data_IF_560952022385
#
_entry.id   IF_560952022385
#
_cell.length_a   1.000
_cell.length_b   1.000
_cell.length_c   1.000
_cell.angle_alpha   90.00
_cell.angle_beta   90.00
_cell.angle_gamma   90.00
#
_symmetry.space_group_name_H-M   'P 1'
#
loop_
_entity.id
_entity.type
_entity.pdbx_description
1 polymer ?
#
# COMPACT_ATOMS: atom_id res chain seq x y z
N UNK A 1 1.39 30.47 0.91
CA UNK A 1 2.75 30.97 1.06
C UNK A 1 3.52 30.89 -0.21
N UNK A 2 2.37 30.76 -1.43
CA UNK A 2 3.81 30.77 -2.52
C UNK A 2 2.85 31.12 -3.54
N UNK A 3 2.07 32.57 -3.92
CA UNK A 3 0.76 32.41 -4.79
C UNK A 3 2.10 32.76 -6.35
N UNK A 4 3.26 32.94 -6.05
CA UNK A 4 4.31 33.28 -7.58
C UNK A 4 6.03 32.63 -6.97
N UNK A 5 6.08 31.98 -7.38
CA UNK A 5 7.75 31.08 -7.64
C UNK A 5 8.84 32.25 -7.30
N UNK A 6 8.16 33.43 -8.09
CA UNK A 6 8.93 34.49 -8.58
C UNK A 6 9.22 35.28 -7.27
N UNK A 7 8.22 35.57 -6.22
CA UNK A 7 8.45 35.85 -4.73
C UNK A 7 9.04 34.98 -3.54
N UNK A 8 9.84 33.90 -4.39
CA UNK A 8 10.26 33.05 -3.08
C UNK A 8 11.84 33.70 -2.31
N UNK A 9 11.75 33.50 -1.13
CA UNK A 9 12.55 33.84 -0.20
C UNK A 9 13.93 32.92 0.36
N UNK A 10 14.55 33.10 -1.37
CA UNK A 10 15.32 31.72 -1.53
C UNK A 10 16.50 31.59 -0.45
N UNK A 11 17.52 32.63 0.08
CA UNK A 11 18.20 32.77 0.92
C UNK A 11 17.79 31.70 2.02
N UNK A 12 16.39 32.41 2.86
CA UNK A 12 16.15 32.02 3.81
C UNK A 12 15.66 30.48 3.30
N UNK A 13 15.19 29.86 2.48
CA UNK A 13 15.22 28.55 2.00
C UNK A 13 16.44 27.69 2.53
N UNK A 14 17.40 28.51 1.66
CA UNK A 14 18.53 27.81 1.77
C UNK A 14 19.32 27.67 2.73
N UNK A 15 18.80 28.80 4.01
CA UNK A 15 19.08 28.21 5.56
C UNK A 15 18.52 27.14 5.74
N UNK A 16 17.19 26.87 5.89
CA UNK A 16 16.60 25.84 6.49
C UNK A 16 16.44 24.59 5.94
N UNK A 17 16.79 24.84 3.98
CA UNK A 17 16.90 23.14 3.57
C UNK A 17 18.21 22.97 3.34
N UNK A 18 19.12 23.48 3.11
CA UNK A 18 20.27 23.32 2.05
C UNK A 18 20.46 23.84 0.48
N UNK A 19 21.60 23.91 0.26
CA UNK A 19 21.77 24.72 -1.02
C UNK A 19 21.41 23.30 -1.95
N UNK A 20 21.22 22.05 -2.26
CA UNK A 20 21.02 20.87 -3.09
C UNK A 20 19.15 21.15 -3.09
N UNK A 21 18.63 20.69 -2.22
CA UNK A 21 17.01 20.88 -2.10
C UNK A 21 16.62 22.13 -2.86
N UNK A 22 17.10 23.38 -2.62
CA UNK A 22 17.15 24.38 -2.82
C UNK A 22 16.89 24.60 -4.52
N UNK A 23 17.99 24.09 -5.31
CA UNK A 23 18.67 24.04 -6.75
C UNK A 23 17.66 22.86 -7.07
N UNK A 24 17.39 21.72 -6.32
CA UNK A 24 16.36 20.65 -7.00
C UNK A 24 14.90 21.50 -7.33
N UNK A 25 14.76 22.18 -5.95
CA UNK A 25 12.93 23.31 -6.10
C UNK A 25 13.30 24.37 -7.39
N UNK A 26 14.20 24.76 -7.92
CA UNK A 26 14.57 25.82 -8.90
C UNK A 26 14.26 24.50 -10.28
N UNK A 27 15.60 23.44 -10.75
CA UNK A 27 15.16 22.60 -11.30
C UNK A 27 13.74 21.70 -11.92
N UNK A 28 12.95 21.56 -10.96
CA UNK A 28 11.41 21.36 -10.94
C UNK A 28 10.71 22.63 -11.45
N UNK A 29 11.51 23.66 -11.53
CA UNK A 29 10.83 24.91 -11.88
C UNK A 29 11.38 25.02 -13.86
N UNK A 30 12.37 24.64 -13.60
CA UNK A 30 13.02 24.47 -15.45
C UNK A 30 12.03 24.38 -16.59
N UNK A 31 12.34 25.27 -17.66
CA UNK A 31 11.39 24.38 -19.11
C UNK A 31 12.10 23.29 -19.74
N UNK A 32 13.08 22.81 -19.07
CA UNK A 32 13.20 21.68 -19.85
C UNK A 32 12.76 20.03 -18.98
N UNK A 33 11.97 19.56 -20.15
CA UNK A 33 11.19 17.99 -19.24
C UNK A 33 12.22 17.21 -18.59
N UNK A 34 13.41 16.82 -18.88
CA UNK A 34 14.36 16.14 -18.78
C UNK A 34 15.01 16.24 -16.81
N UNK A 35 14.98 18.00 -16.68
CA UNK A 35 15.26 18.09 -15.73
C UNK A 35 14.68 18.43 -14.57
N UNK A 36 13.50 19.02 -14.96
CA UNK A 36 11.92 18.71 -13.70
C UNK A 36 11.48 17.09 -13.65
N UNK A 37 11.85 16.14 -14.73
CA UNK A 37 11.63 14.80 -14.19
C UNK A 37 12.77 14.42 -13.18
N UNK A 38 14.26 14.42 -13.58
CA UNK A 38 15.02 14.35 -12.67
C UNK A 38 14.86 14.98 -11.39
N UNK A 39 14.88 16.15 -11.43
CA UNK A 39 14.78 17.26 -9.81
C UNK A 39 13.69 16.31 -9.02
N UNK A 40 12.54 16.27 -9.73
CA UNK A 40 11.16 16.07 -9.00
C UNK A 40 11.91 14.23 -8.60
N UNK A 41 12.22 13.27 -9.27
CA UNK A 41 12.53 11.95 -8.55
C UNK A 41 13.72 12.35 -7.63
N UNK A 42 14.87 13.10 -7.58
CA UNK A 42 15.45 13.32 -6.47
C UNK A 42 14.97 14.14 -5.16
N UNK A 43 14.30 15.14 -5.44
CA UNK A 43 13.48 15.21 -4.08
C UNK A 43 12.25 14.50 -3.57
N UNK A 44 11.42 13.33 -4.32
CA UNK A 44 11.23 12.49 -4.10
C UNK A 44 12.22 11.33 -2.95
N UNK A 45 13.22 11.08 -3.71
CA UNK A 45 13.98 10.30 -2.44
C UNK A 45 14.64 11.07 -1.46
N UNK A 46 14.98 12.16 -1.93
CA UNK A 46 15.53 13.38 -0.43
C UNK A 46 14.28 13.40 0.84
N UNK A 47 13.00 13.49 -0.15
CA UNK A 47 12.01 13.22 1.17
C UNK A 47 10.90 12.20 2.15
N UNK A 48 11.17 11.44 1.08
CA UNK A 48 10.45 10.06 1.77
C UNK A 48 11.34 9.16 1.48
N UNK A 49 11.60 8.32 2.09
CA UNK A 49 12.13 6.84 1.81
C UNK A 49 11.47 5.45 3.03
N UNK A 50 10.78 4.51 1.86
CA UNK A 50 10.07 3.43 2.93
C UNK A 50 9.35 3.45 3.90
N UNK A 51 8.37 4.67 3.56
CA UNK A 51 7.49 4.61 4.54
C UNK A 51 7.19 6.28 5.51
N UNK A 52 8.75 6.30 5.49
CA UNK A 52 9.05 7.74 6.53
C UNK A 52 9.48 8.96 5.95
N UNK A 53 9.05 10.04 6.65
CA UNK A 53 9.71 11.03 6.17
C UNK A 53 11.35 11.02 6.57
N UNK A 54 11.99 11.70 5.85
CA UNK A 54 13.69 12.66 6.32
C UNK A 54 13.55 13.23 6.47
N UNK A 55 12.80 14.44 6.10
CA UNK A 55 13.58 15.72 6.68
C UNK A 55 11.73 16.43 6.26
N UNK A 56 11.52 18.01 6.89
CA UNK A 56 10.41 18.35 6.61
C UNK A 56 9.98 18.94 5.62
N UNK A 57 8.91 18.17 4.78
CA UNK A 57 8.69 17.86 3.87
C UNK A 57 7.40 18.58 3.34
N UNK A 58 6.91 19.73 4.65
CA UNK A 58 6.04 20.29 4.12
C UNK A 58 6.03 21.60 3.57
N UNK A 59 7.42 21.76 2.99
CA UNK A 59 8.03 22.97 2.50
C UNK A 59 8.26 22.55 0.70
N UNK A 60 8.40 21.39 0.54
CA UNK A 60 8.11 20.74 -0.98
C UNK A 60 6.78 21.03 -1.47
N UNK A 61 6.01 20.47 -0.61
CA UNK A 61 4.55 20.13 -0.43
C UNK A 61 3.86 21.27 -1.60
N UNK A 62 3.87 22.83 -1.03
CA UNK A 62 3.74 24.06 -1.76
C UNK A 62 4.00 24.19 -3.68
N UNK A 63 5.40 23.75 -3.59
CA UNK A 63 6.04 23.91 -4.86
C UNK A 63 5.59 22.75 -5.47
N UNK A 64 4.96 21.30 -5.42
CA UNK A 64 4.21 20.30 -5.94
C UNK A 64 2.47 20.77 -6.30
N UNK A 65 2.11 21.78 -5.33
CA UNK A 65 0.70 22.34 -5.37
C UNK A 65 0.51 23.53 -6.63
N UNK A 66 1.57 24.20 -6.60
CA UNK A 66 1.64 25.26 -7.69
C UNK A 66 2.23 24.83 -9.26
N UNK A 67 3.00 23.49 -8.85
CA UNK A 67 3.29 22.67 -9.90
C UNK A 67 2.22 22.14 -11.11
N UNK A 68 1.08 21.31 -10.03
CA UNK A 68 0.46 20.71 -10.55
C UNK A 68 -0.72 21.79 -11.25
N UNK A 69 -0.83 22.94 -10.72
CA UNK A 69 -2.06 24.10 -11.81
C UNK A 69 -1.44 24.30 -12.64
N UNK A 70 -0.49 24.15 -12.98
CA UNK A 70 0.55 25.04 -13.99
C UNK A 70 1.28 24.04 -15.48
N UNK A 71 1.21 22.87 -14.80
CA UNK A 71 1.38 21.50 -15.51
C UNK A 71 0.25 20.99 -16.77
N UNK A 72 0.90 20.67 -17.52
CA UNK A 72 0.08 20.06 -18.87
C UNK A 72 0.03 18.82 -19.10
N UNK A 73 1.99 18.63 -18.69
CA UNK A 73 2.22 17.21 -18.98
C UNK A 73 1.95 16.02 -18.23
N UNK A 74 1.19 14.99 -18.53
CA UNK A 74 0.30 14.18 -17.63
C UNK A 74 1.38 13.06 -16.71
N UNK A 75 2.56 13.02 -17.81
CA UNK A 75 3.59 12.08 -16.70
C UNK A 75 4.21 12.76 -15.19
N UNK A 76 4.44 14.36 -15.28
CA UNK A 76 4.89 15.21 -14.11
C UNK A 76 3.28 15.08 -13.41
N UNK A 77 2.65 15.27 -13.78
CA UNK A 77 0.82 15.85 -13.20
C UNK A 77 1.13 14.25 -12.43
N UNK A 78 1.01 13.10 -12.76
CA UNK A 78 1.14 11.46 -12.11
C UNK A 78 2.06 11.32 -10.87
N UNK A 79 2.91 11.96 -11.49
CA UNK A 79 4.34 11.56 -10.56
C UNK A 79 4.03 12.53 -9.19
N UNK A 80 3.69 13.73 -9.20
CA UNK A 80 3.77 14.70 -8.68
C UNK A 80 2.39 14.63 -7.52
N UNK A 81 1.42 14.15 -7.85
CA UNK A 81 -0.04 14.08 -7.16
C UNK A 81 0.60 12.09 -6.71
N UNK A 82 1.32 11.21 -6.89
CA UNK A 82 1.64 9.93 -6.18
C UNK A 82 2.61 10.62 -5.15
N UNK A 83 3.59 11.20 -5.13
CA UNK A 83 4.48 12.16 -4.60
C UNK A 83 3.66 12.36 -2.97
N UNK A 84 2.92 13.84 -3.37
CA UNK A 84 2.00 13.79 -2.66
C UNK A 84 0.73 12.65 -1.61
N UNK A 85 0.26 12.06 -1.97
CA UNK A 85 -0.25 10.40 -1.83
C UNK A 85 0.43 10.15 -0.74
N UNK A 86 1.99 10.01 -1.60
CA UNK A 86 2.54 9.15 -0.01
C UNK A 86 3.25 10.50 1.26
N UNK A 87 3.78 11.68 0.82
CA UNK A 87 3.32 12.39 1.76
C UNK A 87 2.61 12.26 2.99
N UNK A 88 1.06 12.40 2.30
CA UNK A 88 -0.51 12.66 2.87
C UNK A 88 -0.18 11.14 4.04
N UNK A 89 0.42 10.15 3.53
CA UNK A 89 0.55 9.00 4.78
C UNK A 89 1.98 8.36 5.16
N UNK A 90 2.89 9.35 5.17
CA UNK A 90 4.26 9.00 5.50
C UNK A 90 4.09 9.28 7.18
N UNK A 91 5.39 8.41 7.47
CA UNK A 91 5.41 8.08 9.20
C UNK A 91 6.28 8.84 9.77
N UNK A 92 6.47 9.08 11.10
CA UNK A 92 8.39 9.12 11.33
C UNK A 92 9.11 8.00 11.33
N UNK A 93 10.26 8.53 11.03
CA UNK A 93 11.59 7.18 10.67
C UNK A 93 11.52 6.23 12.24
N UNK A 94 11.66 7.56 13.46
CA UNK A 94 11.76 6.70 14.98
C UNK A 94 10.37 5.91 14.95
N UNK A 95 9.40 5.93 15.01
CA UNK A 95 8.24 5.83 14.70
C UNK A 95 7.63 4.39 13.80
N UNK A 96 8.51 4.10 12.76
CA UNK A 96 7.79 3.04 12.17
C UNK A 96 8.93 1.97 11.94
N UNK A 97 10.43 2.01 12.78
CA UNK A 97 11.32 0.90 13.47
C UNK A 97 10.81 -0.22 13.64
N UNK A 98 10.77 -1.15 13.24
CA UNK A 98 10.15 -2.61 14.14
C UNK A 98 11.68 -3.27 15.05
N UNK A 99 12.21 -2.95 14.44
CA UNK A 99 14.06 -3.40 14.86
C UNK A 99 13.97 -2.79 16.40
N UNK A 100 13.12 -1.76 16.94
CA UNK A 100 13.18 -1.53 18.18
C UNK A 100 12.05 -2.17 18.71
N UNK A 101 10.67 -2.60 18.31
CA UNK A 101 9.83 -3.02 18.82
C UNK A 101 10.19 -4.40 19.52
N UNK A 102 10.78 -5.50 18.44
CA UNK A 102 11.45 -6.29 18.96
C UNK A 102 12.50 -6.65 20.27
N UNK A 103 13.33 -6.03 20.39
CA UNK A 103 14.70 -5.55 20.61
C UNK A 103 14.03 -4.40 22.32
N UNK A 104 13.14 -3.93 22.23
CA UNK A 104 12.24 -3.29 23.45
C UNK A 104 11.40 -3.58 24.18
N UNK A 105 10.61 -4.63 23.26
CA UNK A 105 9.47 -5.26 23.97
C UNK A 105 9.76 -5.78 25.68
N UNK A 106 10.99 -6.47 25.97
CA UNK A 106 11.22 -6.51 27.17
C UNK A 106 11.62 -5.58 28.15
N UNK A 107 11.39 -4.31 27.77
CA UNK A 107 11.87 -3.16 28.64
C UNK A 107 10.88 -2.24 28.71
N UNK A 108 10.46 -2.19 30.34
CA UNK A 108 9.62 -1.26 30.96
C UNK A 108 10.55 -0.40 31.38
N UNK A 109 11.37 0.27 30.40
CA UNK A 109 12.21 1.37 30.58
C UNK A 109 11.57 2.49 30.03
N UNK A 110 11.53 3.55 30.56
CA UNK A 110 11.69 4.56 29.57
C UNK A 110 12.58 5.20 28.57
N UNK A 111 12.08 5.43 27.41
CA UNK A 111 12.82 5.82 26.43
C UNK A 111 14.03 6.99 26.66
N UNK A 112 14.69 7.20 26.55
CA UNK A 112 16.12 8.33 26.78
C UNK A 112 15.40 9.31 25.95
N UNK A 113 15.67 10.72 27.00
CA UNK A 113 14.82 12.12 26.89
C UNK A 113 15.04 12.51 24.99
N UNK A 114 16.38 12.08 24.71
CA UNK A 114 16.33 12.29 23.57
C UNK A 114 15.84 11.93 22.11
N UNK A 115 15.27 10.54 22.56
CA UNK A 115 14.54 9.51 21.71
C UNK A 115 13.57 10.84 21.18
N UNK A 116 12.58 10.92 22.44
CA UNK A 116 11.57 10.90 22.74
C UNK A 116 11.19 12.76 21.99
N UNK A 117 12.35 13.59 22.47
CA UNK A 117 12.74 14.96 21.72
C UNK A 117 12.53 14.50 20.46
N UNK A 118 13.64 14.02 19.68
CA UNK A 118 13.55 13.71 18.57
C UNK A 118 12.15 12.86 17.92
N UNK A 119 11.30 12.18 18.14
CA UNK A 119 9.93 11.82 18.01
C UNK A 119 9.31 13.18 17.61
N UNK A 120 8.77 13.87 18.43
CA UNK A 120 8.57 14.86 18.76
C UNK A 120 8.61 15.80 17.53
N UNK A 121 9.78 16.06 16.91
CA UNK A 121 10.25 16.74 16.10
C UNK A 121 9.49 16.44 14.54
N UNK A 122 9.83 14.77 14.67
CA UNK A 122 9.17 14.21 13.60
C UNK A 122 7.78 14.40 13.12
N UNK A 123 7.43 13.98 14.66
CA UNK A 123 5.54 14.24 14.35
C UNK A 123 5.04 15.46 13.78
N UNK A 124 6.41 16.39 14.30
CA UNK A 124 5.67 17.96 13.90
C UNK A 124 5.91 18.25 12.33
N UNK A 125 6.84 17.51 11.88
CA UNK A 125 7.03 17.32 10.23
C UNK A 125 6.27 16.73 9.53
N UNK A 126 5.95 15.61 10.11
CA UNK A 126 4.43 14.61 9.49
C UNK A 126 3.48 15.39 9.66
N UNK A 127 2.90 16.42 10.76
CA UNK A 127 1.63 17.11 11.28
C UNK A 127 1.82 18.15 10.06
N UNK A 128 2.68 18.80 9.93
CA UNK A 128 3.09 19.82 9.09
C UNK A 128 2.81 19.34 7.31
N UNK A 129 3.47 18.31 7.27
CA UNK A 129 3.12 17.78 5.71
C UNK A 129 1.71 17.55 5.76
N UNK A 130 1.16 17.04 6.16
CA UNK A 130 -0.34 16.59 6.51
C UNK A 130 -1.19 17.46 6.22
N UNK A 131 -0.56 18.59 6.81
CA UNK A 131 -1.73 19.89 6.96
C UNK A 131 -1.80 20.69 5.36
N UNK A 132 -0.24 20.64 5.11
CA UNK A 132 0.42 21.36 3.68
C UNK A 132 -0.72 20.73 2.40
N UNK A 133 -0.40 19.22 2.47
CA UNK A 133 -1.15 18.59 0.82
C UNK A 133 -2.54 18.73 1.43
N UNK A 134 -3.11 18.77 2.40
CA UNK A 134 -4.82 19.00 2.72
C UNK A 134 -5.19 20.18 2.25
N UNK A 135 -4.20 21.53 2.19
CA UNK A 135 -4.41 22.55 1.45
C UNK A 135 -4.83 22.62 -0.28
N UNK A 136 -4.42 21.54 -0.28
CA UNK A 136 -4.40 21.22 -2.11
C UNK A 136 -5.58 20.43 -2.58
N UNK A 137 -6.61 20.14 -1.36
CA UNK A 137 -7.75 18.99 -2.12
C UNK A 137 -8.55 19.21 -2.97
N UNK A 138 -8.73 20.78 -2.83
CA UNK A 138 -10.03 21.25 -4.20
C UNK A 138 -8.95 21.21 -5.63
N UNK A 139 -7.60 20.98 -5.36
CA UNK A 139 -7.37 21.28 -7.06
C UNK A 139 -6.68 19.60 -7.40
N UNK A 140 -6.84 18.65 -6.13
CA UNK A 140 -6.56 17.17 -6.43
C UNK A 140 -8.06 16.84 -7.10
N UNK A 141 -9.70 17.31 -6.73
CA UNK A 141 -10.42 17.04 -6.80
C UNK A 141 -10.87 17.68 -8.50
N UNK A 142 -10.44 18.69 -8.53
CA UNK A 142 -10.63 18.96 -9.82
C UNK A 142 -9.71 18.33 -10.90
N UNK A 143 -8.59 17.67 -10.26
CA UNK A 143 -7.97 16.72 -11.51
C UNK A 143 -8.80 15.35 -11.88
N UNK A 144 -9.50 14.92 -11.12
CA UNK A 144 -10.26 13.96 -11.22
C UNK A 144 -11.34 13.91 -12.68
N UNK A 145 -11.25 15.33 -13.07
CA UNK A 145 -11.81 15.79 -14.59
C UNK A 145 -11.09 15.60 -15.43
N UNK A 146 -9.56 15.45 -15.44
CA UNK A 146 -8.66 16.01 -15.95
C UNK A 146 -8.58 14.84 -17.37
N UNK A 147 -8.08 15.25 -18.43
CA UNK A 147 -8.51 14.05 -19.74
C UNK A 147 -7.74 13.02 -19.92
N UNK A 148 -6.42 13.27 -19.50
CA UNK A 148 -5.72 11.70 -19.01
C UNK A 148 -6.21 10.55 -18.00
N UNK A 149 -6.35 9.64 -18.45
CA UNK A 149 -6.65 8.68 -17.10
C UNK A 149 -6.28 8.44 -16.18
N UNK A 150 -5.01 8.45 -15.77
CA UNK A 150 -3.73 7.98 -15.25
C UNK A 150 -3.33 9.34 -14.28
N UNK A 151 -4.06 10.73 -14.48
CA UNK A 151 -4.07 11.35 -13.81
C UNK A 151 -5.19 11.49 -13.18
N UNK A 152 -6.54 11.50 -13.42
CA UNK A 152 -7.45 11.12 -12.29
C UNK A 152 -7.61 9.90 -11.96
N UNK A 153 -6.62 8.65 -12.13
CA UNK A 153 -6.65 7.71 -11.10
C UNK A 153 -5.46 8.38 -9.80
N UNK A 154 -4.27 8.55 -10.25
CA UNK A 154 -3.54 9.16 -9.08
C UNK A 154 -4.35 10.33 -8.45
N UNK A 155 -5.22 11.11 -8.72
CA UNK A 155 -5.53 12.26 -8.20
C UNK A 155 -6.88 11.82 -6.95
N UNK A 156 -7.47 10.55 -7.72
CA UNK A 156 -8.21 9.62 -6.68
C UNK A 156 -7.26 9.21 -5.71
N UNK A 157 -6.67 8.50 -6.33
CA UNK A 157 -5.50 8.12 -4.87
C UNK A 157 -4.96 9.25 -4.09
N UNK A 158 -4.63 10.39 -4.21
CA UNK A 158 -4.17 11.54 -3.79
C UNK A 158 -5.29 11.67 -2.48
N UNK A 159 -6.70 11.89 -2.56
CA UNK A 159 -7.42 12.16 -2.51
C UNK A 159 -8.21 10.84 -1.38
N UNK A 160 -7.83 9.91 -1.37
CA UNK A 160 -7.94 9.01 -0.42
C UNK A 160 -7.18 8.70 0.43
N UNK A 161 -5.82 9.33 0.40
CA UNK A 161 -4.91 10.22 1.67
C UNK A 161 -5.10 11.01 2.45
N UNK A 162 -6.51 12.42 2.04
CA UNK A 162 -6.77 13.08 2.60
C UNK A 162 -7.77 12.94 3.43
N UNK A 163 -7.62 12.30 4.56
CA UNK A 163 -8.53 11.86 5.70
C UNK A 163 -9.66 12.85 6.20
N UNK A 164 -8.79 14.15 6.34
CA UNK A 164 -9.82 15.39 6.66
C UNK A 164 -10.84 15.89 6.49
N UNK A 165 -10.97 15.41 5.04
CA UNK A 165 -12.44 15.72 4.30
C UNK A 165 -13.03 14.30 3.82
N UNK A 166 -12.28 13.68 4.66
CA UNK A 166 -13.09 12.15 3.69
C UNK A 166 -14.64 12.06 3.49
N UNK A 167 -15.52 12.43 3.97
CA UNK A 167 -16.98 12.43 3.38
C UNK A 167 -17.23 13.44 2.46
N UNK A 168 -16.50 14.49 1.82
CA UNK A 168 -16.88 15.25 1.05
C UNK A 168 -15.90 14.68 -0.33
N UNK A 169 -15.02 13.72 -0.21
CA UNK A 169 -14.01 13.14 -1.21
C UNK A 169 -15.38 11.98 -1.92
N UNK A 170 -15.33 11.17 -0.30
CA UNK A 170 -16.32 10.16 -0.57
C UNK A 170 -17.36 10.57 -1.29
N UNK A 171 -18.06 11.56 -1.27
CA UNK A 171 -19.46 11.41 -1.78
C UNK A 171 -18.84 12.22 -3.38
N UNK A 172 -17.99 12.63 -3.27
CA UNK A 172 -17.23 13.44 -4.66
C UNK A 172 -16.97 12.24 -5.45
N UNK A 173 -16.19 11.40 -5.46
CA UNK A 173 -15.20 10.12 -5.62
C UNK A 173 -17.04 9.27 -6.62
N UNK A 174 -17.64 9.21 -5.52
CA UNK A 174 -18.86 8.29 -5.79
C UNK A 174 -19.66 8.87 -7.01
N UNK A 175 -19.86 10.17 -6.79
CA UNK A 175 -20.39 10.94 -8.01
C UNK A 175 -19.37 11.33 -9.50
N UNK A 176 -18.53 10.85 -9.41
CA UNK A 176 -17.24 11.26 -10.43
C UNK A 176 -17.21 9.18 -11.40
N UNK A 177 -17.32 7.73 -10.43
CA UNK A 177 -17.62 6.97 -10.55
C UNK A 177 -18.73 6.78 -11.66
N UNK A 178 -19.96 7.75 -11.06
CA UNK A 178 -21.70 7.24 -12.12
C UNK A 178 -21.44 7.84 -13.26
N UNK A 179 -19.92 8.95 -13.68
CA UNK A 179 -20.11 9.32 -15.09
C UNK A 179 -18.57 9.29 -15.89
N UNK A 180 -17.67 8.37 -15.15
CA UNK A 180 -16.63 7.77 -15.82
C UNK A 180 -16.27 6.61 -16.81
N UNK A 181 -15.56 7.14 -18.09
CA UNK A 181 -15.68 6.08 -18.83
C UNK A 181 -14.58 4.98 -18.96
N UNK A 182 -13.46 5.53 -18.88
CA UNK A 182 -12.49 4.68 -18.69
C UNK A 182 -12.39 3.65 -17.39
N UNK A 183 -12.37 2.25 -17.86
CA UNK A 183 -12.86 1.28 -16.79
C UNK A 183 -11.91 1.12 -15.87
N UNK A 184 -10.06 1.76 -15.95
CA UNK A 184 -9.18 1.46 -14.95
C UNK A 184 -9.64 2.91 -13.76
N UNK A 185 -9.98 4.11 -14.37
CA UNK A 185 -10.57 4.99 -13.64
C UNK A 185 -11.53 4.70 -12.70
N UNK A 186 -12.30 3.79 -13.10
CA UNK A 186 -13.69 3.48 -12.22
C UNK A 186 -13.25 2.51 -11.39
N UNK A 187 -12.28 1.55 -12.25
CA UNK A 187 -11.53 0.30 -10.77
C UNK A 187 -10.90 1.41 -9.87
N UNK A 188 -10.50 2.30 -10.08
CA UNK A 188 -9.63 3.01 -8.63
C UNK A 188 -10.20 3.45 -7.50
N UNK A 189 -11.66 3.95 -8.23
CA UNK A 189 -12.39 4.55 -7.13
C UNK A 189 -12.97 3.77 -6.02
N UNK A 190 -13.41 2.49 -5.98
CA UNK A 190 -14.01 1.84 -5.00
C UNK A 190 -12.41 1.35 -3.99
N UNK A 191 -11.79 1.15 -4.63
CA UNK A 191 -9.98 0.67 -4.25
C UNK A 191 -9.84 2.11 -2.50
N UNK A 192 -9.57 3.49 -4.01
CA UNK A 192 -9.76 5.04 -3.15
C UNK A 192 -10.55 4.91 -1.94
N UNK A 193 -11.93 4.38 -1.96
CA UNK A 193 -13.00 5.02 -1.01
C UNK A 193 -13.05 3.70 0.05
N UNK A 194 -12.38 2.56 -0.28
CA UNK A 194 -11.96 1.82 1.06
C UNK A 194 -10.95 2.75 1.79
N UNK A 195 -10.49 2.92 1.54
CA UNK A 195 -9.28 4.01 2.14
C UNK A 195 -9.62 4.87 3.35
N UNK A 196 -10.50 5.44 2.39
CA UNK A 196 -11.25 6.49 3.53
C UNK A 196 -12.17 6.00 4.15
N UNK A 197 -13.32 4.51 4.53
CA UNK A 197 -13.98 4.08 5.21
C UNK A 197 -13.01 3.76 6.47
N UNK A 198 -12.06 3.76 6.82
CA UNK A 198 -11.77 3.91 8.26
C UNK A 198 -12.03 5.15 9.10
N UNK A 199 -12.36 6.45 7.96
CA UNK A 199 -12.50 8.01 8.80
C UNK A 199 -14.33 8.29 7.92
N UNK A 200 -14.39 7.13 7.91
CA UNK A 200 -16.06 7.70 7.29
C UNK A 200 -16.84 6.56 7.39
N UNK A 201 -18.14 6.17 7.36
CA UNK A 201 -19.18 5.08 6.74
C UNK A 201 -19.23 5.25 5.12
N UNK A 202 -18.06 4.31 4.26
CA UNK A 202 -18.34 3.83 3.15
C UNK A 202 -19.17 3.19 3.17
N UNK A 203 -20.44 3.12 2.50
CA UNK A 203 -21.34 2.25 2.29
C UNK A 203 -20.90 1.14 1.88
N UNK A 204 -20.57 -0.16 2.01
CA UNK A 204 -20.26 -1.39 2.01
C UNK A 204 -21.41 -2.07 0.76
N UNK A 205 -22.74 -1.58 0.66
CA UNK A 205 -24.14 -1.50 -0.60
C UNK A 205 -23.37 -1.02 -1.58
N UNK A 206 -22.49 0.11 -1.58
CA UNK A 206 -22.13 0.97 -2.69
C UNK A 206 -21.01 -0.01 -3.54
N UNK A 207 -20.58 -0.85 -2.59
CA UNK A 207 -18.82 -2.09 -3.78
C UNK A 207 -20.24 -3.16 -3.95
N UNK A 208 -20.78 -3.62 -3.18
CA UNK A 208 -22.01 -5.05 -3.27
C UNK A 208 -22.54 -4.42 -4.07
N UNK A 209 -22.96 -3.33 -4.89
CA UNK A 209 -24.04 -2.40 -5.96
C UNK A 209 -23.02 -2.93 -7.07
N UNK A 210 -21.93 -2.59 -7.21
CA UNK A 210 -21.36 -2.30 -8.03
C UNK A 210 -20.83 -3.87 -8.82
N UNK A 211 -20.47 -4.59 -7.26
CA UNK A 211 -20.16 -6.10 -7.98
C UNK A 211 -20.96 -6.99 -8.08
N UNK A 212 -22.65 -6.67 -8.19
CA UNK A 212 -23.59 -7.38 -8.81
C UNK A 212 -24.14 -6.50 -10.22
N UNK A 213 -23.59 -5.46 -10.88
CA UNK A 213 -24.10 -4.28 -11.54
C UNK A 213 -23.43 -5.02 -13.33
N UNK A 214 -23.99 -4.41 -14.33
CA UNK A 214 -23.19 -4.85 -15.71
C UNK A 214 -22.03 -4.12 -15.82
N UNK A 215 -21.24 -3.56 -14.71
CA UNK A 215 -19.93 -2.88 -14.91
C UNK A 215 -18.89 -4.00 -15.55
N UNK A 216 -17.27 -3.52 -16.02
CA UNK A 216 -16.73 -4.52 -16.76
C UNK A 216 -16.04 -5.56 -15.41
N UNK A 217 -15.70 -6.57 -16.05
CA UNK A 217 -14.78 -7.66 -14.74
C UNK A 217 -13.91 -6.71 -13.59
N UNK A 218 -12.97 -5.71 -14.48
CA UNK A 218 -11.91 -5.32 -13.58
C UNK A 218 -12.70 -4.16 -12.43
N UNK A 219 -13.66 -3.58 -12.74
CA UNK A 219 -14.30 -2.82 -12.10
C UNK A 219 -15.38 -3.47 -10.78
N UNK A 220 -15.70 -4.62 -11.28
CA UNK A 220 -16.40 -5.79 -10.14
C UNK A 220 -15.60 -6.18 -9.19
N UNK A 221 -14.09 -6.91 -9.64
CA UNK A 221 -13.03 -7.33 -9.27
C UNK A 221 -12.42 -5.95 -8.13
N UNK A 222 -12.20 -4.92 -8.41
CA UNK A 222 -11.80 -3.92 -7.60
C UNK A 222 -12.77 -3.88 -6.36
N UNK A 223 -14.03 -3.83 -6.70
CA UNK A 223 -15.30 -3.20 -6.12
C UNK A 223 -15.25 -4.23 -5.36
N UNK A 224 -15.16 -5.84 -5.12
CA UNK A 224 -15.17 -6.92 -4.57
C UNK A 224 -14.27 -6.73 -3.31
N UNK A 225 -12.59 -6.24 -3.58
CA UNK A 225 -11.63 -6.77 -3.26
C UNK A 225 -11.74 -5.75 -1.99
N UNK A 226 -12.57 -3.64 -2.46
CA UNK A 226 -13.04 -3.09 -1.55
C UNK A 226 -13.77 -3.80 -0.70
N UNK A 227 -14.81 -4.30 -1.06
CA UNK A 227 -16.10 -4.68 -0.20
C UNK A 227 -15.20 -6.02 0.91
N UNK A 228 -14.17 -6.78 0.76
CA UNK A 228 -13.49 -7.59 1.84
C UNK A 228 -12.92 -6.78 2.77
N UNK A 229 -12.67 -5.62 2.28
CA UNK A 229 -11.84 -4.45 3.12
C UNK A 229 -12.91 -3.93 4.25
N UNK A 230 -13.89 -3.48 3.51
CA UNK A 230 -14.96 -2.50 4.03
C UNK A 230 -15.94 -3.55 5.21
N UNK A 231 -16.14 -4.44 4.33
CA UNK A 231 -17.33 -5.41 5.24
C UNK A 231 -16.17 -6.69 5.76
N UNK A 232 -15.27 -6.57 5.98
CA UNK A 232 -14.09 -7.93 5.95
C UNK A 232 -14.85 -9.37 6.42
N UNK A 233 -15.09 -9.83 7.95
CA UNK A 233 -15.67 -10.89 8.37
C UNK A 233 -17.40 -10.76 7.63
N UNK A 234 -17.92 -9.82 7.69
CA UNK A 234 -18.95 -9.09 7.25
C UNK A 234 -19.52 -9.23 5.96
N UNK A 235 -18.37 -9.60 5.12
CA UNK A 235 -19.16 -9.82 3.99
C UNK A 235 -19.63 -11.10 3.48
N UNK A 236 -20.69 -10.47 2.63
CA UNK A 236 -21.96 -11.82 2.28
C UNK A 236 -21.23 -13.40 1.44
N UNK A 237 -21.84 -14.14 2.18
CA UNK A 237 -21.16 -15.75 1.46
C UNK A 237 -21.19 -15.11 -0.43
N UNK A 238 -22.51 -14.47 -1.08
CA UNK A 238 -22.67 -14.11 -2.32
C UNK A 238 -21.66 -13.45 -2.82
N UNK A 239 -21.31 -12.21 -2.39
CA UNK A 239 -20.33 -11.24 -2.52
C UNK A 239 -19.18 -11.85 -2.47
N UNK A 240 -18.94 -12.71 -1.46
CA UNK A 240 -17.24 -13.40 -1.26
C UNK A 240 -17.02 -14.40 -2.30
N UNK A 241 -18.32 -15.39 -2.90
CA UNK A 241 -17.66 -15.78 -4.42
C UNK A 241 -18.03 -15.26 -4.97
N UNK A 242 -18.23 -14.55 -5.76
CA UNK A 242 -18.49 -13.71 -6.64
C UNK A 242 -16.64 -12.99 -7.10
N UNK A 243 -16.25 -12.45 -5.53
CA UNK A 243 -15.14 -12.00 -5.77
C UNK A 243 -14.12 -13.15 -5.69
N UNK A 244 -14.25 -14.45 -5.08
CA UNK A 244 -13.22 -15.58 -5.82
C UNK A 244 -13.40 -15.88 -7.13
N UNK A 245 -14.62 -16.18 -7.61
CA UNK A 245 -14.65 -16.73 -9.00
C UNK A 245 -13.73 -15.14 -10.10
N UNK A 246 -13.74 -13.89 -9.39
CA UNK A 246 -13.12 -12.59 -10.44
C UNK A 246 -11.55 -13.08 -10.53
N UNK A 247 -11.28 -13.49 -8.96
CA UNK A 247 -9.87 -13.63 -8.56
C UNK A 247 -9.44 -14.79 -9.20
N UNK A 248 -9.97 -15.96 -9.58
CA UNK A 248 -9.92 -16.93 -10.38
C UNK A 248 -9.42 -17.02 -11.90
N UNK A 249 -10.00 -15.56 -12.24
CA UNK A 249 -9.37 -15.04 -13.51
C UNK A 249 -7.86 -14.38 -13.31
N UNK A 250 -7.12 -15.38 -13.93
CA UNK A 250 -5.47 -14.79 -13.33
C UNK A 250 -5.23 -13.63 -14.14
N UNK A 251 -5.41 -13.17 -15.53
CA UNK A 251 -4.93 -11.95 -16.52
C UNK A 251 -5.82 -10.85 -15.75
N UNK A 252 -7.22 -10.93 -15.23
CA UNK A 252 -7.80 -10.09 -14.67
C UNK A 252 -7.24 -9.39 -13.39
N UNK A 253 -7.15 -10.64 -12.60
CA UNK A 253 -6.16 -10.31 -11.31
C UNK A 253 -4.61 -9.27 -11.26
N UNK A 254 -3.94 -10.41 -11.97
CA UNK A 254 -3.09 -9.49 -12.78
C UNK A 254 -2.69 -8.15 -12.90
N UNK A 255 -3.92 -8.12 -14.04
CA UNK A 255 -3.91 -6.89 -14.66
C UNK A 255 -4.33 -5.68 -13.15
N UNK A 256 -5.39 -5.81 -12.74
CA UNK A 256 -5.65 -5.31 -11.52
C UNK A 256 -4.16 -5.00 -10.11
N UNK A 257 -3.62 -6.08 -10.09
CA UNK A 257 -2.29 -5.78 -9.24
C UNK A 257 -1.40 -5.23 -10.03
N UNK A 258 -0.84 -4.80 -10.99
CA UNK A 258 0.47 -4.34 -11.75
C UNK A 258 0.13 -3.15 -11.49
N UNK A 259 -1.37 -2.75 -11.66
CA UNK A 259 -1.52 -1.46 -11.90
C UNK A 259 -1.67 -0.49 -10.65
N UNK A 260 -1.71 -1.03 -9.43
CA UNK A 260 -2.06 -0.57 -8.66
C UNK A 260 -0.30 -0.77 -7.76
N UNK A 261 0.18 -2.06 -8.11
CA UNK A 261 1.52 -2.08 -7.03
C UNK A 261 2.95 -1.47 -7.58
N UNK A 262 2.66 -0.41 -8.98
CA UNK A 262 3.90 -0.60 -9.71
C UNK A 262 4.14 1.10 -9.30
N UNK A 263 3.04 1.75 -9.26
CA UNK A 263 3.38 3.57 -8.34
C UNK A 263 2.79 3.50 -7.75
N UNK A 264 1.99 2.84 -6.73
CA UNK A 264 1.06 3.29 -5.76
C UNK A 264 1.92 2.05 -4.48
N UNK A 265 2.77 1.51 -4.84
CA UNK A 265 3.34 0.75 -3.88
C UNK A 265 4.79 0.58 -2.84
N UNK A 266 4.80 2.39 -3.05
CA UNK A 266 5.85 2.66 -1.72
C UNK A 266 5.39 3.21 -1.05
N UNK A 267 4.41 4.00 -0.89
CA UNK A 267 3.46 3.89 0.46
C UNK A 267 2.52 3.28 0.99
N UNK A 268 2.21 2.30 0.15
CA UNK A 268 0.83 0.79 0.53
C UNK A 268 1.14 -0.18 -0.32
N UNK A 269 2.83 -0.74 0.00
CA UNK A 269 2.99 -1.82 -0.76
C UNK A 269 1.79 -2.83 -0.17
N UNK A 270 1.34 -3.51 -1.13
CA UNK A 270 0.32 -4.56 -0.78
C UNK A 270 -1.05 -4.40 -0.46
N UNK A 271 -1.21 -3.26 -1.26
CA UNK A 271 -2.46 -2.43 -1.17
C UNK A 271 -3.67 -3.57 -1.41
N UNK A 272 -3.98 -4.22 -2.65
CA UNK A 272 -4.78 -5.14 -2.84
C UNK A 272 -5.20 -6.34 -1.63
N UNK A 273 -3.80 -6.49 -0.88
CA UNK A 273 -3.69 -7.63 -0.03
C UNK A 273 -4.16 -6.98 1.10
N UNK A 274 -3.58 -6.40 1.56
CA UNK A 274 -4.24 -5.69 2.88
C UNK A 274 -6.04 -5.76 3.16
N UNK A 275 -6.43 -5.33 2.20
CA UNK A 275 -7.99 -5.21 2.25
C UNK A 275 -7.86 -7.36 2.16
N UNK A 276 -7.78 -8.13 2.04
CA UNK A 276 -8.14 -9.44 2.67
C UNK A 276 -7.61 -9.57 3.96
N UNK A 277 -6.78 -9.05 4.36
CA UNK A 277 -6.33 -8.95 6.12
C UNK A 277 -7.22 -8.88 7.08
N UNK A 278 -8.68 -8.36 6.48
CA UNK A 278 -9.71 -8.48 6.99
C UNK A 278 -10.95 -9.38 7.11
N UNK A 279 -10.72 -10.29 6.15
CA UNK A 279 -11.89 -11.61 6.44
C UNK A 279 -11.43 -12.62 7.65
N UNK A 280 -12.27 -13.14 7.61
CA UNK A 280 -11.90 -14.59 8.65
C UNK A 280 -11.57 -15.38 8.09
N UNK A 281 -10.92 -16.26 9.07
CA UNK A 281 -10.14 -17.16 8.23
C UNK A 281 -10.48 -18.48 7.40
N UNK A 282 -11.39 -18.55 7.42
CA UNK A 282 -12.11 -19.67 6.21
C UNK A 282 -12.29 -18.92 5.04
N UNK A 283 -12.49 -17.72 5.09
CA UNK A 283 -12.79 -16.88 3.89
C UNK A 283 -10.91 -16.59 2.74
N UNK A 284 -10.43 -16.34 3.98
CA UNK A 284 -8.74 -16.00 3.50
C UNK A 284 -8.37 -17.30 3.27
N UNK A 285 -8.59 -18.17 3.95
CA UNK A 285 -7.75 -19.68 3.70
C UNK A 285 -8.32 -20.10 1.85
N UNK A 286 -9.47 -19.81 1.78
CA UNK A 286 -10.18 -19.71 0.47
C UNK A 286 -9.39 -18.73 -1.00
N UNK A 287 -9.23 -17.17 -0.26
CA UNK A 287 -8.28 -16.22 -1.33
C UNK A 287 -7.03 -16.83 -1.52
N UNK A 288 -6.07 -17.54 -0.66
CA UNK A 288 -4.80 -18.26 -0.43
C UNK A 288 -4.80 -19.53 -1.42
N UNK A 289 -6.08 -20.39 -1.13
CA UNK A 289 -5.59 -20.91 -2.31
C UNK A 289 -5.52 -20.31 -3.55
N UNK A 290 -6.47 -19.69 -4.16
CA UNK A 290 -6.41 -19.19 -5.63
C UNK A 290 -5.30 -17.98 -6.00
N UNK A 291 -4.94 -17.75 -4.72
CA UNK A 291 -3.63 -16.67 -4.84
C UNK A 291 -2.01 -17.97 -4.98
N UNK A 292 -2.13 -19.11 -5.00
CA UNK A 292 -1.19 -19.35 -4.29
C UNK A 292 -1.48 -20.83 -5.93
N UNK A 293 -2.32 -20.34 -6.74
CA UNK A 293 -2.07 -21.13 -8.05
C UNK A 293 -0.75 -20.88 -8.90
N UNK A 294 0.30 -21.74 -9.23
CA UNK A 294 1.08 -21.57 -9.86
C UNK A 294 1.31 -20.70 -11.17
N UNK A 295 -0.10 -21.18 -11.70
CA UNK A 295 -0.14 -19.95 -13.06
C UNK A 295 -0.71 -18.32 -12.77
N UNK A 296 -1.05 -18.44 -11.44
CA UNK A 296 -0.85 -16.65 -10.90
C UNK A 296 -0.13 -15.58 -11.38
N UNK A 297 1.00 -16.02 -11.26
CA UNK A 297 2.69 -15.17 -11.86
C UNK A 297 2.60 -14.26 -11.33
N UNK A 298 2.17 -13.20 -10.05
CA UNK A 298 2.38 -12.15 -9.57
C UNK A 298 3.60 -12.33 -8.69
N UNK A 299 4.30 -11.38 -8.79
CA UNK A 299 5.37 -11.10 -8.77
C UNK A 299 5.78 -10.98 -6.80
N UNK A 300 6.69 -11.43 -6.22
CA UNK A 300 6.14 -11.41 -5.09
C UNK A 300 5.56 -12.18 -4.20
N UNK A 301 4.48 -13.23 -5.01
CA UNK A 301 3.59 -13.70 -4.60
C UNK A 301 4.04 -14.54 -3.28
N UNK A 302 5.62 -15.32 -2.72
CA UNK A 302 5.71 -15.81 -1.50
C UNK A 302 5.59 -14.84 -0.68
N UNK A 303 6.34 -13.47 -0.49
CA UNK A 303 5.95 -12.29 0.75
C UNK A 303 4.63 -11.94 0.89
N UNK A 304 3.70 -12.15 -0.13
CA UNK A 304 2.31 -11.43 -0.26
C UNK A 304 1.41 -13.04 0.52
N UNK A 305 1.81 -14.38 0.52
CA UNK A 305 1.18 -15.49 1.02
C UNK A 305 1.82 -15.53 2.79
N UNK A 306 2.95 -15.00 2.71
CA UNK A 306 3.48 -14.60 4.25
C UNK A 306 2.88 -13.85 4.95
N UNK A 307 3.14 -12.68 4.26
CA UNK A 307 2.40 -11.73 5.26
C UNK A 307 0.42 -12.10 5.97
N UNK A 308 -0.25 -12.61 4.97
CA UNK A 308 -1.61 -13.04 4.99
C UNK A 308 -1.42 -14.07 6.04
N UNK A 309 -0.86 -14.92 5.97
CA UNK A 309 -0.96 -16.46 6.79
C UNK A 309 -0.43 -15.75 7.88
N UNK A 310 0.48 -15.09 7.86
CA UNK A 310 1.61 -15.22 9.19
C UNK A 310 2.09 -13.93 9.64
N UNK A 311 1.70 -12.86 9.14
CA UNK A 311 1.71 -11.42 9.43
C UNK A 311 3.10 -11.05 9.72
N UNK A 312 3.80 -11.68 9.13
CA UNK A 312 5.49 -11.51 9.21
C UNK A 312 5.70 -12.02 10.81
N UNK A 313 5.08 -13.27 11.24
CA UNK A 313 5.29 -13.95 12.71
C UNK A 313 6.30 -15.25 12.37
N UNK A 314 7.12 -15.65 13.36
CA UNK A 314 7.21 -16.87 13.38
C UNK A 314 6.46 -17.81 14.19
N UNK A 315 6.55 -19.31 13.63
CA UNK A 315 6.07 -20.13 14.31
C UNK A 315 6.42 -20.70 15.40
N UNK A 316 5.74 -20.39 16.27
CA UNK A 316 6.78 -20.59 17.88
C UNK A 316 6.86 -22.05 18.21
N UNK A 317 8.62 -21.99 18.85
CA UNK A 317 9.19 -23.80 18.90
C UNK A 317 7.94 -24.47 19.78
N UNK A 318 7.29 -25.72 19.27
CA UNK A 318 6.95 -26.41 20.03
C UNK A 318 5.62 -26.83 19.60
N UNK A 319 5.05 -25.61 18.76
CA UNK A 319 3.78 -26.14 17.78
C UNK A 319 3.52 -26.36 17.20
N UNK A 320 2.13 -27.38 17.23
CA UNK A 320 1.63 -28.09 16.17
C UNK A 320 0.57 -27.95 15.07
N UNK A 321 0.30 -28.39 14.27
CA UNK A 321 -0.04 -27.85 12.53
C UNK A 321 -1.60 -27.57 13.44
N UNK A 322 -2.16 -28.13 14.42
CA UNK A 322 -3.29 -28.49 14.77
C UNK A 322 -3.92 -26.98 15.31
N UNK A 323 -2.67 -26.39 16.19
CA UNK A 323 -2.61 -24.92 16.65
C UNK A 323 -2.35 -23.88 15.94
N UNK A 324 -2.33 -24.23 14.49
CA UNK A 324 -2.24 -23.14 13.41
C UNK A 324 -3.58 -22.62 12.99
N UNK A 325 -3.69 -21.74 12.03
CA UNK A 325 -4.83 -20.88 12.08
C UNK A 325 -5.43 -21.66 10.40
N UNK A 326 -6.41 -21.47 10.27
CA UNK A 326 -6.88 -22.55 8.51
C UNK A 326 -5.72 -21.77 7.40
N UNK A 327 -5.39 -20.71 7.34
CA UNK A 327 -4.72 -19.61 6.18
C UNK A 327 -3.96 -20.10 6.25
N UNK A 328 -2.85 -20.75 7.86
CA UNK A 328 -1.40 -20.51 8.08
C UNK A 328 -1.52 -22.28 7.60
N UNK A 329 -2.10 -23.30 8.17
CA UNK A 329 -2.02 -24.59 7.37
C UNK A 329 -2.22 -24.80 5.73
N UNK A 330 -2.91 -23.88 5.50
CA UNK A 330 -3.31 -24.04 3.83
C UNK A 330 -2.11 -23.44 3.00
N UNK A 331 -0.91 -22.87 3.14
CA UNK A 331 -0.19 -22.13 3.17
C UNK A 331 1.03 -23.42 3.15
N UNK A 332 1.16 -23.30 4.43
CA UNK A 332 2.25 -24.86 4.40
C UNK A 332 2.05 -26.15 3.50
N UNK A 333 0.59 -26.86 3.92
CA UNK A 333 -0.22 -27.86 2.91
C UNK A 333 0.85 -27.41 1.39
N UNK A 334 0.57 -26.37 0.90
CA UNK A 334 0.82 -25.86 -0.50
C UNK A 334 1.62 -25.85 -1.10
N UNK A 335 2.69 -25.41 0.35
CA UNK A 335 4.06 -25.24 -0.13
C UNK A 335 4.60 -26.38 0.06
N UNK A 336 4.30 -27.65 0.44
CA UNK A 336 5.03 -28.98 0.61
C UNK A 336 3.84 -29.45 -0.32
N UNK A 337 3.09 -29.37 -1.30
CA UNK A 337 2.92 -30.05 -2.36
C UNK A 337 3.37 -29.82 -3.68
N UNK A 338 4.26 -28.25 -3.68
CA UNK A 338 5.04 -27.44 -4.33
C UNK A 338 6.58 -27.82 -4.89
N UNK A 339 6.96 -28.32 -3.34
CA UNK A 339 8.05 -28.91 -3.17
C UNK A 339 8.06 -30.34 -3.98
N UNK A 340 6.79 -31.27 -3.30
CA UNK A 340 6.88 -32.98 -3.77
C UNK A 340 7.11 -32.64 -5.20
N UNK A 341 6.19 -31.61 -6.20
CA UNK A 341 6.06 -31.56 -7.01
C UNK A 341 7.43 -30.77 -8.30
N UNK A 342 7.95 -30.24 -7.42
CA UNK A 342 9.54 -29.95 -8.07
C UNK A 342 9.36 -28.55 -8.57
N UNK A 343 8.28 -27.28 -8.76
CA UNK A 343 7.49 -26.66 -8.93
C UNK A 343 8.72 -25.57 -8.24
N UNK A 344 9.59 -25.49 -8.46
CA UNK A 344 10.76 -23.85 -8.36
C UNK A 344 10.48 -22.75 -8.34
N UNK A 345 9.08 -22.59 -8.45
CA UNK A 345 8.48 -21.12 -8.21
C UNK A 345 7.99 -19.72 -7.18
N UNK A 346 7.64 -20.64 -5.80
CA UNK A 346 7.77 -20.30 -4.86
C UNK A 346 9.25 -20.01 -4.21
N UNK A 347 9.78 -19.05 -3.43
CA UNK A 347 10.73 -18.79 -2.94
C UNK A 347 10.49 -19.60 -1.42
N UNK A 348 10.27 -20.59 -1.61
CA UNK A 348 9.82 -21.65 -0.36
C UNK A 348 10.78 -21.63 0.58
N UNK A 349 12.16 -21.38 0.43
CA UNK A 349 13.01 -21.41 0.99
C UNK A 349 12.81 -20.42 2.36
N UNK A 350 12.87 -19.29 1.76
CA UNK A 350 13.08 -17.99 2.49
C UNK A 350 11.88 -17.83 3.17
N UNK A 351 10.73 -18.33 2.87
CA UNK A 351 9.20 -18.19 3.66
C UNK A 351 9.24 -19.79 4.82
N UNK A 352 9.97 -20.98 4.51
CA UNK A 352 10.51 -22.33 5.78
C UNK A 352 11.30 -21.61 6.79
N UNK A 353 12.24 -20.83 5.73
CA UNK A 353 13.21 -20.33 7.13
C UNK A 353 12.98 -19.01 8.17
N UNK A 354 12.04 -18.35 7.40
CA UNK A 354 11.51 -17.57 8.21
C UNK A 354 10.19 -17.93 9.23
N UNK A 355 9.75 -18.82 8.85
CA UNK A 355 8.75 -19.98 9.81
C UNK A 355 9.84 -20.58 10.66
N UNK A 356 11.28 -20.45 10.75
CA UNK A 356 12.14 -21.59 11.93
C UNK A 356 12.42 -22.70 11.60
N UNK A 357 12.11 -22.94 10.01
CA UNK A 357 12.32 -24.21 9.40
C UNK A 357 13.90 -24.26 8.59
N UNK A 358 14.69 -24.27 9.03
CA UNK A 358 16.04 -24.33 8.45
C UNK A 358 16.89 -25.87 7.88
N UNK A 359 17.93 -25.16 7.00
CA UNK A 359 18.53 -26.37 6.24
C UNK A 359 18.97 -27.20 7.22
N UNK A 360 19.45 -26.99 8.62
CA UNK A 360 20.24 -27.87 9.63
C UNK A 360 19.70 -29.30 9.88
N UNK A 361 20.30 -30.18 9.36
CA UNK A 361 19.79 -31.79 9.60
C UNK A 361 19.38 -32.26 8.67
N UNK A 362 17.75 -32.87 8.85
CA UNK A 362 17.12 -33.04 8.05
C UNK A 362 16.47 -32.20 7.07
N UNK A 363 16.23 -32.21 5.80
CA UNK A 363 16.37 -30.86 4.91
C UNK A 363 14.76 -30.33 5.48
N UNK A 364 14.80 -28.96 4.66
CA UNK A 364 13.71 -28.18 5.19
C UNK A 364 12.35 -28.81 4.43
N UNK A 365 11.89 -29.25 3.40
CA UNK A 365 11.61 -29.99 2.89
C UNK A 365 10.59 -31.51 4.32
N UNK A 366 11.47 -32.11 4.79
CA UNK A 366 11.46 -33.35 5.48
C UNK A 366 11.12 -32.54 6.95
N UNK A 367 11.45 -31.62 7.43
CA UNK A 367 10.69 -30.73 8.52
C UNK A 367 9.48 -30.35 8.19
N UNK A 368 9.08 -29.77 7.53
CA UNK A 368 7.45 -29.32 7.27
C UNK A 368 6.90 -30.87 6.30
N UNK A 369 7.07 -31.39 6.45
CA UNK A 369 6.48 -32.86 6.14
C UNK A 369 6.13 -33.65 7.42
N UNK A 370 7.13 -33.70 8.24
CA UNK A 370 6.78 -33.91 9.43
C UNK A 370 6.00 -33.19 10.50
N UNK A 371 6.16 -32.06 10.35
CA UNK A 371 5.24 -31.28 10.91
C UNK A 371 3.95 -31.24 10.49
N UNK A 372 3.43 -31.17 9.05
CA UNK A 372 2.18 -31.48 8.98
C UNK A 372 1.57 -32.69 9.16
N UNK A 373 2.39 -33.71 9.40
CA UNK A 373 2.03 -34.76 9.90
C UNK A 373 2.03 -34.81 11.42
N UNK A 374 1.89 -33.83 12.21
CA UNK A 374 1.71 -33.52 13.41
C UNK A 374 2.70 -33.42 14.40
N UNK A 375 3.99 -33.81 13.82
CA UNK A 375 5.14 -33.80 14.68
C UNK A 375 5.67 -32.13 15.53
N UNK A 376 5.51 -31.35 16.68
CA UNK A 376 6.04 -30.44 17.21
C UNK A 376 6.81 -29.57 15.81
N UNK A 377 6.85 -28.19 15.89
CA UNK A 377 7.79 -27.31 14.99
C UNK A 377 9.17 -27.75 16.44
N UNK A 378 10.55 -28.04 15.55
CA UNK A 378 11.74 -27.85 16.43
C UNK A 378 12.76 -26.86 15.59
N UNK A 379 13.17 -25.90 16.63
CA UNK A 379 14.23 -25.28 15.81
C UNK A 379 15.81 -26.13 15.81
N UNK A 380 16.06 -25.30 14.96
CA UNK A 380 17.94 -25.81 14.40
C UNK A 380 18.51 -25.28 16.06
N UNK A 381 19.31 -25.40 16.79
CA UNK A 381 19.96 -25.39 17.69
C UNK A 381 21.43 -24.32 17.11
#
# INVERSE_FOLDING_TARGET
MFKNLENIDWDRLESELGEKLVTLLKDLSADDKKVRSEAQMELWYASWHQGTLTWPAYFIVPFFQERLSRESEPDLLESILIDLAHLATAATFFGTQPVFKYEILELDKEYPSEYQEQLLIELGWVNGTFEAVYKGINLYLNLLEHNYPKVRIAAAYTLSCCKSEAERICNLMIQHFTCESDEMVKATIPLCLAFLSKSTLVDAAFCEEILNSNESDIVKLSAGVSLAYIAGENISNNAFNRLLSLIKNKELFTHLWEHYDNPMATAHYWMIINFFSRLDDSKLAQILVVLAEPEQQIYDCGDLLQELAFNWQKIPEGTTIDQLTEPQQVILRLIADRITTNQERLNTYNLLSFMGIKEVGLGPQEKLINFLNGEPLKYDA
#
